data_IF_318700392686
#
_entry.id   IF_318700392686
#
_cell.length_a   1.000
_cell.length_b   1.000
_cell.length_c   1.000
_cell.angle_alpha   90.00
_cell.angle_beta   90.00
_cell.angle_gamma   90.00
#
_symmetry.space_group_name_H-M   'P 1'
#
loop_
_entity.id
_entity.type
_entity.pdbx_description
1 polymer ?
#
# COMPACT_ATOMS: atom_id res chain seq x y z
N UNK A 1 -21.34 6.84 -15.87
CA UNK A 1 -20.59 5.63 -16.31
C UNK A 1 -19.84 5.60 -14.79
N UNK A 2 -20.25 4.58 -14.39
CA UNK A 2 -19.35 4.45 -12.75
C UNK A 2 -17.98 3.46 -13.54
N UNK A 3 -16.74 4.35 -13.20
CA UNK A 3 -15.68 4.09 -12.78
C UNK A 3 -15.64 2.63 -11.64
N UNK A 4 -15.24 1.29 -12.70
CA UNK A 4 -14.67 0.55 -11.39
C UNK A 4 -13.31 0.90 -11.06
N UNK A 5 -13.27 0.54 -9.84
CA UNK A 5 -12.09 0.54 -8.59
C UNK A 5 -11.02 -0.43 -9.48
N UNK A 6 -10.24 -0.22 -9.53
CA UNK A 6 -8.63 -0.90 -9.46
C UNK A 6 -8.04 -1.61 -8.74
N UNK A 7 -9.06 -2.72 -8.09
CA UNK A 7 -8.69 -3.61 -6.73
C UNK A 7 -7.77 -4.70 -7.17
N UNK A 8 -6.74 -4.74 -6.47
CA UNK A 8 -5.46 -5.37 -6.56
C UNK A 8 -5.69 -6.03 -4.84
N UNK A 9 -5.90 -7.44 -4.95
CA UNK A 9 -5.41 -8.57 -3.37
C UNK A 9 -5.04 -9.66 -3.30
N UNK A 10 -5.21 -10.35 -2.19
CA UNK A 10 -4.71 -11.93 -2.16
C UNK A 10 -6.26 -12.06 -0.76
N UNK A 11 -6.76 -13.00 -0.23
CA UNK A 11 -7.09 -13.46 1.14
C UNK A 11 -6.73 -12.94 2.37
N UNK A 12 -5.93 -12.03 2.72
CA UNK A 12 -5.55 -11.03 3.67
C UNK A 12 -5.88 -10.14 3.84
N UNK A 13 -6.00 -9.53 2.23
CA UNK A 13 -6.09 -7.91 2.34
C UNK A 13 -6.34 -7.43 1.25
N UNK A 14 -6.80 -6.25 0.36
CA UNK A 14 -6.60 -5.75 -0.79
C UNK A 14 -6.26 -4.10 -0.75
N UNK A 15 -6.21 -3.67 -2.04
CA UNK A 15 -5.79 -2.34 -1.99
C UNK A 15 -6.12 -1.25 -3.40
N UNK A 16 -6.83 -0.38 -3.13
CA UNK A 16 -6.94 0.60 -4.80
C UNK A 16 -5.83 0.51 -5.30
N UNK A 17 -5.31 0.22 -5.99
CA UNK A 17 -4.19 0.90 -7.23
C UNK A 17 -4.68 2.11 -8.38
N UNK A 18 -4.29 2.88 -8.56
CA UNK A 18 -4.28 3.80 -9.32
C UNK A 18 -4.53 2.89 -11.01
N UNK A 19 -5.46 3.58 -11.89
CA UNK A 19 -5.97 3.15 -13.03
C UNK A 19 -4.65 3.08 -14.08
N UNK A 20 -3.74 3.05 -14.22
CA UNK A 20 -1.96 3.37 -15.12
C UNK A 20 -1.15 3.05 -14.17
N UNK A 21 -0.99 2.62 -12.79
CA UNK A 21 -0.36 1.65 -11.45
C UNK A 21 0.38 3.81 -11.57
N UNK A 22 0.09 4.89 -11.92
CA UNK A 22 0.69 5.76 -11.67
C UNK A 22 0.09 6.59 -10.25
N UNK A 23 0.91 7.59 -9.47
CA UNK A 23 0.93 7.98 -8.32
C UNK A 23 0.54 9.52 -8.95
N UNK A 24 0.20 10.47 -9.38
CA UNK A 24 0.06 11.99 -9.64
C UNK A 24 -0.19 12.47 -8.73
N UNK A 25 0.09 13.33 -8.01
CA UNK A 25 0.04 14.52 -6.91
C UNK A 25 0.92 14.19 -6.14
N UNK A 26 0.50 14.28 -4.85
CA UNK A 26 1.62 14.27 -3.47
C UNK A 26 2.66 13.02 -3.04
N UNK A 27 3.55 12.96 -2.85
CA UNK A 27 4.49 11.92 -2.39
C UNK A 27 3.72 11.55 -0.81
N UNK A 28 2.79 12.10 -0.42
CA UNK A 28 2.32 11.65 1.33
C UNK A 28 1.25 10.98 0.36
N UNK A 29 0.54 10.81 -0.69
CA UNK A 29 -0.80 10.20 -0.71
C UNK A 29 -0.27 8.16 -0.87
N UNK A 30 -1.79 8.46 -0.25
CA UNK A 30 -1.50 6.67 0.62
C UNK A 30 -2.17 5.70 -0.77
N UNK A 31 -2.01 4.36 -0.42
CA UNK A 31 -2.23 3.56 -1.18
C UNK A 31 -2.55 2.81 0.11
N UNK A 32 -4.06 2.78 0.76
CA UNK A 32 -4.52 2.10 2.00
C UNK A 32 -4.94 0.76 1.71
N UNK A 33 -4.37 -0.25 2.83
CA UNK A 33 -5.29 -1.27 2.84
C UNK A 33 -6.56 -1.60 3.38
N UNK A 34 -7.01 -2.56 2.41
CA UNK A 34 -8.21 -3.23 3.26
C UNK A 34 -8.45 -4.82 3.66
N UNK A 35 -8.33 -4.53 4.82
CA UNK A 35 -8.19 -6.69 5.76
C UNK A 35 -9.23 -6.65 5.82
N UNK A 36 -8.99 -8.09 5.02
CA UNK A 36 -9.97 -9.21 4.90
C UNK A 36 -10.03 -9.95 6.40
N UNK A 37 -8.66 -10.32 6.57
CA UNK A 37 -8.79 -11.23 7.85
C UNK A 37 -8.70 -9.60 9.27
N UNK A 38 -8.51 -10.03 10.17
CA UNK A 38 -7.49 -9.65 11.72
C UNK A 38 -6.22 -9.56 11.56
N UNK A 39 -5.67 -8.24 12.04
CA UNK A 39 -4.72 -8.39 12.46
C UNK A 39 -3.91 -6.96 11.68
N UNK A 40 -2.35 -6.75 12.17
CA UNK A 40 -1.94 -5.58 11.75
C UNK A 40 -0.85 -6.14 10.32
N UNK A 41 -1.51 -4.95 9.84
CA UNK A 41 -0.88 -4.45 8.26
C UNK A 41 0.77 -4.18 8.17
N UNK A 42 1.81 -4.63 8.06
CA UNK A 42 3.03 -4.35 8.01
C UNK A 42 3.41 -3.64 6.46
N UNK A 43 3.86 -2.81 6.24
CA UNK A 43 4.13 -2.37 4.93
C UNK A 43 5.40 -1.44 4.80
N UNK A 44 6.60 -1.97 3.53
CA UNK A 44 7.54 -1.44 3.14
C UNK A 44 7.29 -1.11 1.73
N UNK A 45 8.73 -0.06 1.06
CA UNK A 45 8.67 0.26 -0.43
C UNK A 45 10.06 -0.02 -0.45
N UNK A 46 10.62 -0.02 -1.92
CA UNK A 46 12.00 -0.06 -2.27
C UNK A 46 12.07 0.64 -3.32
N UNK A 47 12.71 1.78 -4.06
CA UNK A 47 12.30 2.55 -5.40
C UNK A 47 13.33 1.23 -6.05
N UNK A 48 12.94 1.21 -7.49
CA UNK A 48 13.41 0.34 -8.23
C UNK A 48 14.45 0.86 -9.38
N UNK A 49 14.17 2.08 -9.41
CA UNK A 49 14.78 2.98 -10.30
C UNK A 49 15.85 4.13 -9.74
N UNK A 50 16.23 3.68 -8.23
CA UNK A 50 16.79 4.57 -7.13
C UNK A 50 17.21 3.81 -6.18
N UNK A 51 17.52 4.53 -5.13
CA UNK A 51 18.10 4.15 -3.78
C UNK A 51 17.33 4.19 -3.12
N UNK A 52 15.47 5.15 -2.74
CA UNK A 52 15.29 5.14 -1.81
C UNK A 52 14.49 3.91 -1.31
N UNK A 53 14.34 4.01 0.18
CA UNK A 53 13.69 2.83 0.95
C UNK A 53 12.54 3.78 1.57
N UNK A 54 11.48 3.13 1.66
CA UNK A 54 10.63 3.28 2.85
C UNK A 54 10.57 2.33 3.93
N UNK A 55 11.02 2.50 4.98
CA UNK A 55 11.25 1.77 6.52
C UNK A 55 10.00 0.87 6.42
N UNK A 56 10.14 -0.53 6.86
CA UNK A 56 9.28 -1.05 7.61
C UNK A 56 8.48 -0.34 8.86
N UNK A 57 6.93 -0.21 8.65
CA UNK A 57 5.91 0.20 9.22
C UNK A 57 4.97 -0.35 9.70
N UNK A 58 3.62 -0.85 10.54
CA UNK A 58 2.35 -1.02 10.78
C UNK A 58 1.58 -0.36 11.05
N UNK A 59 0.67 -0.71 10.56
CA UNK A 59 -1.08 -0.09 10.89
C UNK A 59 -1.05 -1.09 11.93
N UNK A 60 -1.59 -0.98 13.28
CA UNK A 60 -2.27 -1.54 14.10
C UNK A 60 -4.02 -1.32 14.27
N UNK A 61 -4.42 -2.11 15.23
CA UNK A 61 -5.61 -1.71 15.52
C UNK A 61 -6.37 -0.53 16.35
N UNK A 62 -5.25 -0.26 17.40
CA UNK A 62 -5.21 1.05 18.13
C UNK A 62 -5.40 2.56 17.20
N UNK A 63 -4.87 1.91 15.93
CA UNK A 63 -5.39 3.63 15.08
C UNK A 63 -6.66 3.16 13.99
N UNK A 64 -7.18 2.07 13.38
CA UNK A 64 -8.19 2.05 12.60
C UNK A 64 -8.91 0.81 12.61
N UNK A 65 -8.92 0.32 13.77
CA UNK A 65 -9.71 -1.36 14.26
C UNK A 65 -8.56 -2.58 13.80
N UNK A 66 -8.80 -3.56 13.71
CA UNK A 66 -8.45 -5.03 13.85
C UNK A 66 -8.35 -5.31 12.29
N UNK A 67 -10.00 -5.26 11.66
CA UNK A 67 -10.54 -5.41 10.38
C UNK A 67 -10.47 -4.58 9.59
N UNK A 68 -10.78 -4.58 8.21
CA UNK A 68 -11.44 -3.36 7.31
C UNK A 68 -10.22 -2.36 6.97
N UNK A 69 -10.75 -1.02 6.20
CA UNK A 69 -10.03 0.30 5.94
C UNK A 69 -9.18 0.55 6.90
N UNK A 70 -7.99 0.23 6.50
CA UNK A 70 -6.82 1.11 7.40
C UNK A 70 -6.31 2.84 6.57
N UNK A 71 -5.92 3.38 7.21
CA UNK A 71 -5.84 4.76 6.58
C UNK A 71 -4.62 4.90 6.35
N UNK A 72 -3.50 4.51 6.22
CA UNK A 72 -2.23 4.40 6.45
C UNK A 72 -1.86 3.92 4.93
N UNK A 73 -0.15 3.90 4.97
CA UNK A 73 0.72 3.49 3.82
C UNK A 73 1.46 4.13 3.77
N UNK A 74 2.38 3.65 2.44
CA UNK A 74 4.11 4.40 2.34
C UNK A 74 3.79 5.91 2.19
N UNK A 75 4.96 6.18 2.75
CA UNK A 75 5.19 7.73 2.44
C UNK A 75 6.28 8.07 1.53
N UNK A 76 6.54 8.36 0.64
CA UNK A 76 7.51 8.09 -0.83
C UNK A 76 8.54 9.35 -0.79
N UNK A 77 9.41 8.88 -0.33
CA UNK A 77 10.51 9.99 0.12
C UNK A 77 10.90 10.71 -1.28
N UNK A 78 10.65 10.28 -2.09
CA UNK A 78 10.93 10.78 -3.76
C UNK A 78 10.03 10.10 -5.02
N UNK A 79 9.85 10.74 -5.90
CA UNK A 79 9.55 10.39 -7.29
C UNK A 79 10.12 9.04 -7.86
N UNK A 80 9.73 8.41 -8.74
CA UNK A 80 10.37 7.06 -9.02
C UNK A 80 9.21 5.96 -9.61
N UNK A 81 9.86 4.31 -9.19
CA UNK A 81 9.23 3.46 -9.52
C UNK A 81 9.15 2.90 -8.03
N UNK A 82 8.48 2.47 -7.28
CA UNK A 82 8.48 1.71 -6.31
C UNK A 82 7.96 0.24 -5.82
N UNK A 83 8.58 -0.90 -5.75
CA UNK A 83 8.20 -1.88 -5.85
C UNK A 83 7.61 -1.61 -3.93
N UNK A 84 6.07 -1.71 -3.97
CA UNK A 84 5.69 -1.96 -2.62
C UNK A 84 4.93 -3.24 -1.97
N UNK A 85 5.60 -3.79 -0.89
CA UNK A 85 5.46 -4.81 0.18
C UNK A 85 4.17 -4.98 1.12
N UNK A 86 3.05 -5.57 1.07
CA UNK A 86 2.13 -5.59 2.67
C UNK A 86 2.37 -6.71 3.08
N UNK A 87 1.88 -6.64 4.35
CA UNK A 87 1.84 -8.16 4.57
C UNK A 87 0.54 -8.18 5.90
N UNK A 88 0.33 -8.79 6.17
CA UNK A 88 -0.88 -8.85 7.77
C UNK A 88 -0.12 -10.10 8.35
N UNK A 89 0.29 -9.22 10.20
CA UNK A 89 1.09 -10.32 10.84
C UNK A 89 2.04 -11.20 10.27
N UNK A 90 2.97 -10.39 9.05
CA UNK A 90 3.90 -10.91 8.66
C UNK A 90 3.47 -12.43 7.22
N UNK A 91 2.15 -12.24 7.28
CA UNK A 91 1.82 -13.71 6.32
C UNK A 91 1.00 -12.32 5.16
N UNK A 92 0.18 -13.43 4.26
CA UNK A 92 -0.22 -12.92 3.11
C UNK A 92 0.20 -11.75 2.35
N UNK A 93 1.69 -11.95 1.41
CA UNK A 93 2.63 -10.92 0.98
C UNK A 93 1.77 -10.28 -0.04
N UNK A 94 1.48 -9.15 -0.06
CA UNK A 94 1.22 -8.67 -1.13
C UNK A 94 1.71 -7.28 -2.09
N UNK A 95 2.51 -7.79 -3.18
CA UNK A 95 3.84 -7.04 -3.98
C UNK A 95 2.90 -6.24 -4.82
N UNK A 96 2.89 -5.01 -5.23
CA UNK A 96 2.85 -4.39 -6.26
C UNK A 96 3.77 -3.47 -6.62
N UNK A 97 3.84 -2.70 -8.06
CA UNK A 97 4.70 -1.70 -8.37
C UNK A 97 4.05 -0.25 -8.91
N UNK A 98 4.33 0.63 -8.57
CA UNK A 98 3.64 1.89 -8.83
C UNK A 98 4.99 3.03 -9.01
N UNK A 99 4.40 4.21 -10.11
CA UNK A 99 5.16 5.01 -10.23
C UNK A 99 4.72 5.98 -9.61
N UNK A 100 5.69 7.35 -9.05
CA UNK A 100 4.99 8.54 -8.19
C UNK A 100 5.69 9.25 -8.78
N UNK A 101 4.98 10.23 -9.39
CA UNK A 101 5.08 11.48 -10.54
C UNK A 101 4.72 12.70 -9.60
#
# INVERSE_FOLDING_TARGET
MLKTANWFGNEGMWVVLPDNGEIVGRLDDKIAPYRLKRGHVQYEARQLDGVGVVKRQAIGPDAYGDIGFAAGGPDFPAQGCWEVTYTLDGAFPLRFVVRVR
#
